data_IF_560420871871
#
_entry.id   IF_560420871871
#
_cell.length_a   1.000
_cell.length_b   1.000
_cell.length_c   1.000
_cell.angle_alpha   90.00
_cell.angle_beta   90.00
_cell.angle_gamma   90.00
#
_symmetry.space_group_name_H-M   'P 1'
#
loop_
_entity.id
_entity.type
_entity.pdbx_description
1 polymer ?
#
# COMPACT_ATOMS: atom_id res chain seq x y z
N UNK A 1 12.29 -39.35 -23.08
CA UNK A 1 13.05 -38.74 -23.36
C UNK A 1 13.08 -37.47 -22.01
N UNK A 2 14.00 -37.62 -21.29
CA UNK A 2 14.30 -36.97 -19.95
C UNK A 2 14.73 -36.06 -19.98
N UNK A 3 13.97 -34.46 -20.42
CA UNK A 3 14.71 -33.13 -20.85
C UNK A 3 14.99 -32.77 -19.47
N UNK A 4 16.00 -32.74 -18.92
CA UNK A 4 17.17 -32.00 -17.87
C UNK A 4 17.51 -30.27 -18.37
N UNK A 5 16.77 -28.98 -17.88
CA UNK A 5 16.80 -27.69 -17.92
C UNK A 5 18.16 -27.24 -17.67
N UNK A 6 18.98 -27.41 -18.26
CA UNK A 6 20.81 -26.80 -17.88
C UNK A 6 20.17 -25.69 -17.18
N UNK A 7 20.53 -25.24 -16.19
CA UNK A 7 20.12 -23.93 -15.12
C UNK A 7 21.25 -22.77 -15.54
N UNK A 8 22.18 -22.55 -16.46
CA UNK A 8 22.40 -21.72 -16.93
C UNK A 8 21.54 -20.51 -17.79
N UNK A 9 21.14 -21.00 -18.13
CA UNK A 9 19.64 -19.80 -19.07
C UNK A 9 19.07 -19.23 -18.24
N UNK A 10 18.55 -18.88 -16.59
CA UNK A 10 18.13 -18.16 -15.94
C UNK A 10 19.05 -17.51 -15.26
N UNK A 11 20.42 -17.61 -15.55
CA UNK A 11 21.69 -16.55 -14.97
C UNK A 11 21.58 -15.06 -15.79
N UNK A 12 21.29 -15.38 -17.05
CA UNK A 12 21.36 -14.28 -17.98
C UNK A 12 20.28 -13.15 -18.08
N UNK A 13 18.58 -14.18 -17.79
CA UNK A 13 17.42 -13.39 -17.89
C UNK A 13 17.72 -12.21 -16.40
N UNK A 14 18.72 -12.61 -15.40
CA UNK A 14 18.48 -12.06 -14.19
C UNK A 14 19.32 -11.01 -13.92
N UNK A 15 20.42 -10.36 -15.73
CA UNK A 15 21.07 -8.91 -15.68
C UNK A 15 20.08 -8.09 -16.79
N UNK A 16 18.87 -8.96 -17.48
CA UNK A 16 18.55 -7.72 -17.99
C UNK A 16 16.95 -6.72 -17.44
N UNK A 17 16.30 -7.77 -16.72
CA UNK A 17 15.28 -7.35 -15.48
C UNK A 17 15.26 -7.21 -14.49
N UNK A 18 15.65 -5.62 -13.95
CA UNK A 18 16.14 -4.87 -12.59
C UNK A 18 14.07 -4.65 -12.02
N UNK A 19 14.10 -5.28 -10.58
CA UNK A 19 12.91 -4.60 -9.80
C UNK A 19 13.54 -3.73 -9.25
N UNK A 20 12.94 -2.63 -9.13
CA UNK A 20 13.17 -1.31 -8.43
C UNK A 20 12.49 -1.24 -7.28
N UNK A 21 12.89 -0.34 -6.24
CA UNK A 21 12.11 -0.10 -4.81
C UNK A 21 10.85 0.35 -5.07
N UNK A 22 10.73 0.94 -6.28
CA UNK A 22 8.97 1.51 -6.42
C UNK A 22 8.05 0.51 -6.46
N UNK A 23 8.24 -1.14 -6.73
CA UNK A 23 8.02 -1.73 -6.86
C UNK A 23 7.94 -2.79 -8.99
N UNK A 24 8.11 -1.65 -9.69
CA UNK A 24 8.26 -1.77 -11.38
C UNK A 24 9.30 -2.71 -11.45
N UNK A 25 9.03 -4.06 -12.14
CA UNK A 25 9.75 -4.75 -13.04
C UNK A 25 10.62 -4.12 -14.62
N UNK A 26 11.81 -3.51 -14.82
CA UNK A 26 11.25 -3.06 -15.89
C UNK A 26 13.03 -3.63 -16.30
N UNK A 27 13.14 -3.71 -17.90
CA UNK A 27 14.11 -4.04 -18.60
C UNK A 27 15.23 -2.58 -18.88
N UNK A 28 16.20 -3.26 -18.02
CA UNK A 28 17.03 -2.14 -17.83
C UNK A 28 18.38 -1.96 -19.16
N UNK A 29 18.34 -2.60 -20.36
CA UNK A 29 19.12 -2.35 -20.93
C UNK A 29 18.16 -1.85 -22.42
N UNK A 30 16.79 -2.34 -22.14
CA UNK A 30 15.95 -1.13 -22.91
C UNK A 30 15.76 0.40 -22.42
N UNK A 31 16.39 1.20 -23.44
CA UNK A 31 16.02 2.66 -23.41
C UNK A 31 14.82 3.02 -23.15
N UNK A 32 13.83 2.35 -23.86
CA UNK A 32 12.45 2.92 -23.55
C UNK A 32 11.78 2.31 -22.21
N UNK A 33 12.37 1.23 -22.03
CA UNK A 33 11.73 0.77 -20.42
C UNK A 33 12.62 1.56 -19.52
N UNK A 34 13.52 1.70 -20.02
CA UNK A 34 14.46 2.74 -18.71
C UNK A 34 13.94 4.25 -18.61
N UNK A 35 13.53 4.44 -19.47
CA UNK A 35 12.81 6.47 -19.85
C UNK A 35 11.44 5.82 -19.01
N UNK A 36 10.30 5.22 -19.45
CA UNK A 36 8.98 4.62 -19.02
C UNK A 36 9.30 3.96 -17.47
N UNK A 37 10.33 3.60 -17.05
CA UNK A 37 10.90 3.19 -15.92
C UNK A 37 11.09 4.70 -15.27
N UNK A 38 11.65 5.58 -15.34
CA UNK A 38 12.38 6.86 -15.13
C UNK A 38 10.94 8.17 -14.64
N UNK A 39 10.34 7.64 -15.57
CA UNK A 39 8.94 8.56 -15.58
C UNK A 39 7.71 8.03 -14.58
N UNK A 40 7.91 6.91 -14.60
CA UNK A 40 6.91 5.81 -13.71
C UNK A 40 7.50 6.42 -12.15
N UNK A 41 8.70 6.11 -12.17
CA UNK A 41 9.21 5.72 -11.06
C UNK A 41 9.55 7.13 -10.27
N UNK A 42 9.61 8.45 -11.47
CA UNK A 42 9.57 9.94 -10.86
C UNK A 42 8.21 10.30 -10.79
N UNK A 43 6.83 9.77 -11.28
CA UNK A 43 5.64 10.25 -11.06
C UNK A 43 5.44 8.82 -9.26
N UNK A 44 5.63 7.92 -9.33
CA UNK A 44 5.57 7.36 -8.04
C UNK A 44 6.17 8.04 -6.64
N UNK A 45 7.51 8.11 -6.92
CA UNK A 45 8.42 8.49 -5.65
C UNK A 45 8.72 10.05 -5.33
N UNK A 46 8.14 10.63 -6.63
CA UNK A 46 8.05 12.71 -6.41
C UNK A 46 6.86 12.90 -6.44
N UNK A 47 5.32 12.74 -6.71
CA UNK A 47 4.22 12.86 -5.94
C UNK A 47 4.07 12.05 -4.65
N UNK A 48 4.58 12.88 -3.93
CA UNK A 48 4.14 12.56 -2.34
C UNK A 48 2.77 12.97 -2.14
N UNK A 49 1.99 12.27 -1.90
CA UNK A 49 1.05 12.58 -1.74
C UNK A 49 1.06 13.21 -0.63
N UNK A 50 0.62 14.39 0.10
CA UNK A 50 1.28 15.02 1.27
C UNK A 50 -0.09 14.46 2.04
N UNK A 51 -0.14 13.69 3.32
CA UNK A 51 -0.43 13.92 4.38
C UNK A 51 -0.88 14.93 5.01
N UNK A 52 -2.34 15.07 4.81
CA UNK A 52 -3.06 16.26 5.12
C UNK A 52 -4.71 15.24 5.69
N UNK A 53 -5.54 15.44 7.01
CA UNK A 53 -6.01 15.34 7.51
C UNK A 53 -6.04 15.82 9.10
N UNK A 54 -7.01 14.69 9.85
CA UNK A 54 -6.99 15.14 11.41
C UNK A 54 -6.15 13.75 11.74
N UNK A 55 -5.03 13.72 12.65
CA UNK A 55 -4.05 13.14 13.50
C UNK A 55 -5.00 12.40 14.21
N UNK A 56 -5.65 10.98 14.44
CA UNK A 56 -5.56 10.51 14.97
C UNK A 56 -5.09 9.63 16.26
N UNK A 57 -4.06 9.33 15.72
CA UNK A 57 -3.44 8.51 16.72
C UNK A 57 -1.32 8.60 16.44
N UNK A 58 -1.02 8.67 17.43
CA UNK A 58 0.83 8.74 17.30
C UNK A 58 0.88 7.67 17.77
N UNK A 59 2.04 7.07 17.34
CA UNK A 59 3.10 5.79 17.89
C UNK A 59 4.59 6.46 17.08
N UNK A 60 5.55 5.70 18.26
CA UNK A 60 6.57 6.39 18.17
C UNK A 60 7.44 5.99 16.76
N UNK A 61 6.94 5.24 15.75
CA UNK A 61 7.32 4.83 14.48
C UNK A 61 6.47 4.99 13.55
N UNK A 62 5.47 5.75 13.87
CA UNK A 62 4.14 5.65 12.82
C UNK A 62 3.13 6.46 13.27
N UNK A 63 1.91 7.32 12.36
CA UNK A 63 1.12 8.08 12.96
C UNK A 63 -0.70 7.74 12.17
N UNK A 64 -1.31 7.69 12.65
CA UNK A 64 -2.54 6.98 11.88
C UNK A 64 -3.21 8.52 11.47
N UNK A 65 -3.93 9.12 10.37
CA UNK A 65 -4.83 10.07 9.85
C UNK A 65 -6.15 9.83 9.41
N UNK A 66 -7.01 10.51 9.86
CA UNK A 66 -7.75 10.60 8.90
C UNK A 66 -7.75 11.85 7.64
N UNK A 67 -7.58 10.96 6.53
CA UNK A 67 -7.89 11.84 5.36
C UNK A 67 -8.90 12.81 5.33
N UNK A 68 -8.15 14.39 4.70
CA UNK A 68 -9.25 15.12 4.42
C UNK A 68 -9.36 14.80 3.38
N UNK A 69 -10.63 15.32 2.62
CA UNK A 69 -11.40 15.07 0.93
C UNK A 69 -10.66 15.31 -0.20
N UNK A 70 -9.03 16.77 0.48
CA UNK A 70 -8.33 16.84 -1.05
C UNK A 70 -7.34 15.78 -0.71
N UNK A 71 -6.73 15.24 0.50
CA UNK A 71 -5.51 14.00 0.75
C UNK A 71 -6.29 13.40 -0.54
N UNK A 72 -7.73 12.41 -0.25
CA UNK A 72 -8.31 11.38 -0.89
C UNK A 72 -8.65 11.60 -2.10
N UNK A 73 -8.38 12.70 -2.38
CA UNK A 73 -8.63 13.30 -4.39
C UNK A 73 -7.24 12.60 -4.37
N UNK A 74 -6.24 13.29 -4.25
CA UNK A 74 -5.30 12.50 -4.44
C UNK A 74 -4.37 11.45 -4.71
N UNK A 75 -5.44 10.76 -3.52
CA UNK A 75 -4.93 8.72 -3.31
C UNK A 75 -5.90 8.76 -4.67
N UNK A 76 -7.17 9.01 -4.79
CA UNK A 76 -7.53 8.63 -6.09
C UNK A 76 -6.83 8.75 -7.72
N UNK A 77 -6.44 10.03 -7.90
CA UNK A 77 -5.94 10.73 -8.84
C UNK A 77 -5.07 9.85 -8.75
N UNK A 78 -4.08 9.17 -8.01
CA UNK A 78 -3.00 8.24 -7.63
C UNK A 78 -3.13 7.09 -8.56
N UNK A 79 -3.80 6.16 -7.58
CA UNK A 79 -4.16 5.33 -7.54
C UNK A 79 -5.35 4.43 -8.83
N UNK A 80 -5.67 5.42 -9.31
CA UNK A 80 -6.79 5.34 -10.98
C UNK A 80 -6.29 4.23 -11.24
N UNK A 81 -5.70 4.02 -11.94
CA UNK A 81 -4.72 2.87 -12.78
C UNK A 81 -4.69 1.56 -12.01
N UNK A 82 -4.65 1.76 -11.08
CA UNK A 82 -4.22 0.32 -9.87
C UNK A 82 -5.61 -0.30 -8.96
N UNK A 83 -6.67 0.91 -9.08
CA UNK A 83 -7.37 0.48 -8.22
C UNK A 83 -9.15 1.01 -8.39
N UNK A 84 -9.55 0.30 -9.00
CA UNK A 84 -11.02 0.73 -9.90
C UNK A 84 -12.13 1.70 -8.48
N UNK A 85 -12.02 1.23 -6.88
CA UNK A 85 -12.79 1.69 -6.81
C UNK A 85 -12.34 2.04 -4.88
N UNK A 86 -12.02 3.49 -4.70
CA UNK A 86 -10.73 3.91 -4.16
C UNK A 86 -12.43 4.78 -3.29
N UNK A 87 -12.85 4.47 -2.01
CA UNK A 87 -13.70 4.64 -1.23
C UNK A 87 -13.82 6.63 -1.19
N UNK A 88 -14.91 7.40 -0.37
CA UNK A 88 -14.47 8.69 -0.16
C UNK A 88 -14.02 9.03 1.04
N UNK A 89 -13.97 8.06 2.17
CA UNK A 89 -13.12 8.50 3.75
C UNK A 89 -11.91 7.66 3.66
N UNK A 90 -10.82 7.63 3.61
CA UNK A 90 -9.67 7.20 4.12
C UNK A 90 -9.06 7.52 5.27
N UNK A 91 -8.55 6.45 6.00
CA UNK A 91 -7.31 6.40 7.10
C UNK A 91 -6.20 6.44 6.44
N UNK A 92 -5.06 6.97 6.66
CA UNK A 92 -3.42 7.06 6.29
C UNK A 92 -3.01 7.02 7.26
N UNK A 93 -1.96 5.50 6.92
CA UNK A 93 -0.80 5.50 8.05
C UNK A 93 0.18 6.33 7.63
N UNK A 94 0.81 7.10 8.10
CA UNK A 94 2.16 7.95 7.73
C UNK A 94 3.30 7.14 9.03
N UNK A 95 4.42 7.49 8.68
CA UNK A 95 6.02 7.80 9.19
C UNK A 95 6.60 8.68 9.08
N UNK A 96 6.82 9.21 10.54
CA UNK A 96 7.18 10.44 10.71
C UNK A 96 8.87 10.36 10.27
N UNK A 97 9.20 11.38 9.32
CA UNK A 97 10.81 11.34 8.36
C UNK A 97 11.72 9.93 8.71
N UNK A 98 11.70 9.70 7.04
CA UNK A 98 13.01 8.48 7.20
C UNK A 98 14.10 9.79 6.93
N UNK A 99 15.03 9.67 7.45
CA UNK A 99 16.81 9.90 6.93
C UNK A 99 16.93 9.45 5.75
N UNK A 100 16.66 10.38 4.74
CA UNK A 100 17.60 10.02 3.08
C UNK A 100 18.45 10.84 2.66
N UNK A 101 19.59 10.21 2.81
CA UNK A 101 21.16 11.05 2.73
C UNK A 101 21.09 12.41 3.38
N UNK A 102 20.89 12.60 4.91
CA UNK A 102 20.84 13.41 5.67
C UNK A 102 20.35 14.49 5.31
N UNK A 103 19.07 14.29 4.45
CA UNK A 103 18.05 15.22 4.33
C UNK A 103 16.54 14.55 5.13
N UNK A 104 15.66 15.15 5.58
CA UNK A 104 14.33 15.24 6.18
C UNK A 104 13.55 15.48 5.22
N UNK A 105 13.41 13.85 4.15
CA UNK A 105 12.15 13.86 3.59
C UNK A 105 10.62 14.16 4.24
N UNK A 106 9.78 14.73 4.04
CA UNK A 106 8.67 15.16 4.78
C UNK A 106 7.91 13.86 5.22
N UNK A 107 6.66 14.01 5.68
CA UNK A 107 5.70 13.01 5.81
C UNK A 107 5.41 12.19 4.90
N UNK A 108 5.38 10.82 5.10
CA UNK A 108 5.13 9.86 4.15
C UNK A 108 4.13 8.83 4.19
N UNK A 109 3.21 9.36 3.49
CA UNK A 109 2.33 7.98 3.72
C UNK A 109 2.77 6.44 2.94
N UNK A 110 2.50 5.79 4.25
CA UNK A 110 2.76 4.13 3.69
C UNK A 110 2.38 3.44 3.24
N UNK A 111 1.02 3.71 3.17
CA UNK A 111 -0.13 2.67 3.02
C UNK A 111 -1.95 3.80 3.70
N UNK A 112 -2.58 3.39 2.88
CA UNK A 112 -3.89 3.86 3.29
C UNK A 112 -5.02 2.75 3.46
N UNK A 113 -6.11 2.80 3.99
CA UNK A 113 -7.56 2.16 4.08
C UNK A 113 -8.85 3.03 3.64
N UNK A 114 -9.22 2.83 2.35
CA UNK A 114 -10.23 3.60 1.94
C UNK A 114 -11.54 3.26 2.42
N UNK A 115 -12.52 3.17 3.12
CA UNK A 115 -13.64 2.57 3.76
C UNK A 115 -15.53 3.64 3.02
N UNK A 116 -16.21 2.67 3.02
CA UNK A 116 -17.65 3.73 2.85
C UNK A 116 -18.38 3.05 3.98
N UNK A 117 -19.24 3.71 4.93
CA UNK A 117 -20.20 3.54 5.73
C UNK A 117 -21.67 3.64 5.91
N UNK A 118 -22.38 2.67 5.46
CA UNK A 118 -23.74 2.68 5.75
C UNK A 118 -24.28 1.77 6.44
N UNK A 119 -24.52 1.94 7.84
CA UNK A 119 -24.25 0.94 9.30
C UNK A 119 -23.26 -0.21 9.31
N UNK A 120 -23.07 -0.64 8.17
CA UNK A 120 -21.67 -1.86 7.96
C UNK A 120 -20.24 -0.79 7.60
N UNK A 121 -19.39 -1.20 8.52
CA UNK A 121 -18.21 -0.83 7.66
C UNK A 121 -17.61 -1.35 6.52
N UNK A 122 -17.81 -0.39 5.50
CA UNK A 122 -17.59 -1.35 3.86
C UNK A 122 -15.94 -0.70 3.58
N UNK A 123 -14.83 -1.73 3.86
CA UNK A 123 -13.86 -1.66 2.98
C UNK A 123 -13.33 -1.70 1.36
N UNK A 124 -13.28 -0.85 0.97
CA UNK A 124 -13.39 -0.53 -0.51
C UNK A 124 -11.86 -0.82 -1.27
N UNK A 125 -10.67 -0.33 -0.39
CA UNK A 125 -9.64 -0.46 -0.77
C UNK A 125 -8.58 -0.41 0.55
N UNK A 126 -7.34 -1.34 0.28
CA UNK A 126 -6.68 -1.15 1.04
C UNK A 126 -5.09 -1.36 0.35
N UNK A 127 -4.50 -0.48 1.14
CA UNK A 127 -2.63 -0.42 0.10
C UNK A 127 -1.79 -0.43 1.21
N UNK A 128 -0.89 -1.02 1.24
CA UNK A 128 0.48 -0.62 1.93
C UNK A 128 1.74 -0.67 0.52
N UNK A 129 2.67 0.28 0.74
CA UNK A 129 3.94 0.17 -0.18
C UNK A 129 4.47 -0.85 -0.02
N UNK A 130 4.92 -1.72 -1.09
CA UNK A 130 5.76 -2.79 -0.60
C UNK A 130 6.67 -3.30 0.10
N UNK A 131 7.76 -2.14 0.57
CA UNK A 131 8.77 -1.89 1.47
C UNK A 131 8.26 -1.86 2.75
N UNK A 132 6.83 -1.63 3.33
CA UNK A 132 6.26 -1.74 4.53
C UNK A 132 5.52 -2.63 4.90
N UNK A 133 5.18 -3.63 3.74
CA UNK A 133 4.23 -5.28 3.82
C UNK A 133 4.61 -5.85 5.05
N UNK A 134 4.02 -6.85 5.31
CA UNK A 134 3.92 -7.84 6.65
C UNK A 134 4.71 -7.61 7.80
N UNK A 135 4.96 -5.83 8.24
CA UNK A 135 5.43 -5.07 9.08
C UNK A 135 4.19 -5.33 10.06
N UNK A 136 2.89 -5.50 9.91
CA UNK A 136 1.94 -4.95 11.12
C UNK A 136 1.43 -3.94 10.30
N UNK A 137 1.46 -3.16 9.80
CA UNK A 137 0.68 -1.86 9.57
C UNK A 137 -0.63 -2.04 8.59
N UNK A 138 -0.99 -3.15 7.92
CA UNK A 138 -2.43 -3.53 7.14
C UNK A 138 -3.12 -4.06 8.60
N UNK A 139 -2.78 -4.86 9.96
CA UNK A 139 -3.58 -5.05 10.60
C UNK A 139 -3.74 -4.10 12.04
N UNK A 140 -3.07 -2.86 11.86
CA UNK A 140 -3.33 -1.50 12.35
C UNK A 140 -4.12 -1.12 12.40
N UNK A 141 -3.82 -0.71 10.75
CA UNK A 141 -5.24 0.27 10.33
C UNK A 141 -6.35 -0.10 10.05
N UNK A 142 -6.75 -1.69 9.94
CA UNK A 142 -7.98 -2.81 10.09
C UNK A 142 -8.67 -2.31 11.51
N UNK A 143 -7.67 -2.79 12.35
CA UNK A 143 -8.17 -2.57 13.69
C UNK A 143 -8.94 -1.06 14.39
N UNK A 144 -7.52 -0.23 14.34
CA UNK A 144 -8.01 1.34 13.82
C UNK A 144 -9.28 1.60 13.78
N UNK A 145 -9.57 1.14 12.34
CA UNK A 145 -10.90 1.34 11.52
C UNK A 145 -12.30 0.83 12.27
N UNK A 146 -12.12 -0.62 12.78
CA UNK A 146 -13.05 -0.69 13.67
C UNK A 146 -13.36 -0.01 14.70
N UNK A 147 -12.61 0.28 15.82
CA UNK A 147 -12.37 0.72 17.32
C UNK A 147 -13.27 2.39 16.71
N UNK A 148 -12.59 2.61 15.63
CA UNK A 148 -13.07 4.32 15.19
C UNK A 148 -14.43 4.05 14.77
N UNK A 149 -15.49 2.97 14.39
CA UNK A 149 -16.26 3.18 13.96
C UNK A 149 -17.34 2.15 15.16
N UNK A 150 -16.70 2.11 16.01
CA UNK A 150 -17.81 1.20 17.05
C UNK A 150 -17.57 0.01 17.12
N UNK A 151 -16.61 -0.69 16.85
CA UNK A 151 -16.48 -2.47 16.66
C UNK A 151 -17.88 -2.75 15.91
N UNK A 152 -18.53 -1.76 14.98
CA UNK A 152 -19.24 -2.33 14.17
C UNK A 152 -18.89 -3.47 12.76
N UNK A 153 -19.92 -4.46 12.61
CA UNK A 153 -19.42 -5.31 11.57
C UNK A 153 -18.67 -4.92 9.88
N UNK A 154 -17.84 -5.53 9.71
CA UNK A 154 -16.81 -5.04 8.49
C UNK A 154 -16.55 -6.14 7.72
N UNK A 155 -16.80 -5.29 6.81
CA UNK A 155 -17.35 -5.92 4.95
C UNK A 155 -16.18 -5.72 4.18
N UNK A 156 -15.37 -6.66 3.73
CA UNK A 156 -14.47 -6.27 2.45
C UNK A 156 -15.16 -6.36 1.40
N UNK A 157 -15.02 -5.36 0.41
CA UNK A 157 -15.50 -5.57 -0.75
C UNK A 157 -14.22 -5.78 -1.81
N UNK A 158 -14.76 -6.99 -3.07
CA UNK A 158 -14.20 -7.13 -3.73
C UNK A 158 -12.19 -7.87 -3.54
N UNK A 159 -11.81 -7.92 -2.66
CA UNK A 159 -10.83 -8.69 -1.92
C UNK A 159 -9.71 -9.05 -3.16
N UNK A 160 -8.41 -8.54 -3.11
CA UNK A 160 -7.58 -9.42 -4.36
C UNK A 160 -7.04 -10.74 -3.57
N UNK A 161 -6.17 -11.33 -4.47
CA UNK A 161 -5.78 -12.69 -3.87
C UNK A 161 -5.06 -12.23 -2.84
N UNK A 162 -4.43 -11.35 -2.87
CA UNK A 162 -3.49 -11.20 -1.68
C UNK A 162 -4.16 -10.42 -0.40
N UNK A 163 -4.94 -9.39 -0.61
CA UNK A 163 -6.57 -8.90 0.43
C UNK A 163 -7.28 -10.10 0.74
N UNK A 164 -7.31 -11.20 0.00
CA UNK A 164 -8.26 -12.53 0.31
C UNK A 164 -7.23 -13.26 1.75
N UNK A 165 -6.26 -13.54 1.35
CA UNK A 165 -4.99 -14.43 2.28
C UNK A 165 -4.83 -13.34 3.68
N UNK A 166 -4.67 -12.09 3.50
CA UNK A 166 -4.36 -10.87 4.26
C UNK A 166 -5.83 -11.50 5.53
N UNK A 167 -6.79 -11.21 5.02
CA UNK A 167 -8.07 -11.36 5.64
C UNK A 167 -8.69 -12.26 6.00
N UNK A 168 -8.32 -13.33 5.64
CA UNK A 168 -8.50 -14.63 6.14
C UNK A 168 -7.32 -15.11 7.32
N UNK A 169 -6.35 -14.66 7.03
CA UNK A 169 -5.44 -14.68 8.42
C UNK A 169 -5.80 -14.04 9.88
N UNK A 170 -6.13 -12.56 9.02
CA UNK A 170 -6.54 -11.56 10.24
C UNK A 170 -7.84 -11.94 10.90
N UNK A 171 -8.87 -12.66 10.53
CA UNK A 171 -10.55 -12.45 10.85
C UNK A 171 -10.11 -14.52 11.48
N UNK A 172 -9.16 -15.46 11.59
CA UNK A 172 -8.61 -16.81 11.72
C UNK A 172 -8.21 -16.21 13.32
N UNK A 173 -7.34 -15.22 13.41
CA UNK A 173 -6.98 -14.56 14.49
C UNK A 173 -8.10 -13.79 15.68
N UNK A 174 -8.99 -13.61 14.88
CA UNK A 174 -9.75 -13.06 16.16
C UNK A 174 -11.06 -13.83 16.23
N UNK A 175 -11.48 -14.71 15.57
CA UNK A 175 -12.23 -15.94 15.73
C UNK A 175 -11.87 -16.90 16.97
N UNK A 176 -10.43 -16.96 17.22
CA UNK A 176 -9.70 -17.89 17.73
C UNK A 176 -9.86 -17.00 19.50
N UNK A 177 -10.28 -15.76 19.65
CA UNK A 177 -10.46 -14.76 20.49
C UNK A 177 -11.54 -14.67 21.28
N UNK A 178 -12.53 -15.07 20.88
CA UNK A 178 -13.98 -14.89 21.18
C UNK A 178 -14.25 -16.51 21.41
#
# INVERSE_FOLDING_TARGET
>A
IKITFKSKMYALIGNYFKKCKCGLIYNNTNISDVKNHKKYHNKIIYKNIRISGILLKSIQKYNIYLADRKCVEEIKIYFKDTYSNIGEKCIIIGINSYKRNKKNVGKNIIGFVSFSFNNIIEINTIHIYNEYRNNGYGREMVNFLLKYNGNKKLVVESPTKIGRSFFTKYYKNICKFI
#
